data_IF_093396212185
#
_entry.id   IF_093396212185
#
_cell.length_a   1.000
_cell.length_b   1.000
_cell.length_c   1.000
_cell.angle_alpha   90.00
_cell.angle_beta   90.00
_cell.angle_gamma   90.00
#
_symmetry.space_group_name_H-M   'P 1'
#
loop_
_entity.id
_entity.type
_entity.pdbx_description
1 polymer ?
#
# COMPACT_ATOMS: atom_id res chain seq x y z
N UNK A 1 3.48 30.02 64.00
CA UNK A 1 3.42 30.58 62.73
C UNK A 1 4.26 29.16 61.68
N UNK A 2 3.12 28.58 61.29
CA UNK A 2 3.06 27.26 60.51
C UNK A 2 3.59 27.45 59.19
N UNK A 3 4.61 26.71 58.71
CA UNK A 3 5.33 27.05 57.30
C UNK A 3 4.50 25.90 56.54
N UNK A 4 4.11 26.67 55.17
CA UNK A 4 3.01 25.88 54.62
C UNK A 4 4.19 24.92 53.23
N UNK A 5 3.48 23.37 53.04
CA UNK A 5 3.81 22.23 52.59
C UNK A 5 3.87 22.43 51.28
N UNK A 6 5.00 23.04 50.78
CA UNK A 6 4.65 22.71 48.96
C UNK A 6 4.45 21.86 48.30
N UNK A 7 3.41 21.10 48.29
CA UNK A 7 3.15 20.08 47.43
C UNK A 7 3.27 20.48 45.70
N UNK A 8 4.71 19.88 45.33
CA UNK A 8 4.55 19.45 43.97
C UNK A 8 4.29 18.53 43.71
N UNK A 9 2.69 18.45 42.73
CA UNK A 9 2.29 17.51 41.84
C UNK A 9 3.30 17.93 41.22
N UNK A 10 4.37 17.43 40.93
CA UNK A 10 5.17 16.92 39.12
C UNK A 10 3.90 16.21 38.44
N UNK A 11 3.79 17.17 37.08
CA UNK A 11 2.66 16.85 36.14
C UNK A 11 2.97 16.05 35.39
N UNK A 12 3.14 14.72 35.83
CA UNK A 12 3.79 13.27 34.57
C UNK A 12 2.97 13.17 33.22
N UNK A 13 2.27 14.27 33.16
CA UNK A 13 1.85 14.09 31.81
C UNK A 13 2.83 14.80 30.60
N UNK A 14 3.75 16.00 31.21
CA UNK A 14 4.47 16.71 30.16
C UNK A 14 5.68 15.60 29.94
N UNK A 15 6.07 14.69 30.63
CA UNK A 15 7.16 13.83 31.23
C UNK A 15 7.11 12.52 29.92
N UNK A 16 5.42 12.01 29.85
CA UNK A 16 5.17 10.97 28.78
C UNK A 16 5.62 11.67 27.38
N UNK A 17 4.81 12.86 27.05
CA UNK A 17 4.81 13.60 25.64
C UNK A 17 6.58 13.94 25.19
N UNK A 18 7.48 14.34 26.06
CA UNK A 18 8.97 14.65 25.78
C UNK A 18 9.38 13.32 25.61
N UNK A 19 9.38 12.19 26.33
CA UNK A 19 10.07 10.98 26.08
C UNK A 19 8.77 10.15 24.84
N UNK A 20 7.78 10.75 24.46
CA UNK A 20 7.20 9.91 23.04
C UNK A 20 7.83 10.88 21.87
N UNK A 21 8.81 11.77 22.06
CA UNK A 21 8.79 12.98 21.23
C UNK A 21 10.45 12.42 20.60
N UNK A 22 10.89 12.82 22.23
CA UNK A 22 12.21 12.12 21.90
C UNK A 22 13.08 10.90 21.40
N UNK A 23 11.86 9.54 21.47
CA UNK A 23 11.31 8.59 21.49
C UNK A 23 11.46 8.55 19.19
N UNK A 24 10.66 9.46 18.56
CA UNK A 24 10.35 9.43 17.73
C UNK A 24 11.42 10.01 16.71
N UNK A 25 12.13 11.28 17.02
CA UNK A 25 13.25 11.62 17.12
C UNK A 25 14.63 10.42 17.04
N UNK A 26 14.51 10.00 17.79
CA UNK A 26 15.54 8.70 17.91
C UNK A 26 15.60 7.62 16.31
N UNK A 27 13.57 7.70 16.26
CA UNK A 27 13.62 6.30 15.52
C UNK A 27 14.11 6.66 14.45
N UNK A 28 13.41 7.69 13.75
CA UNK A 28 13.23 8.51 12.14
C UNK A 28 14.91 9.80 12.44
N UNK A 29 16.06 9.62 13.04
CA UNK A 29 16.88 10.36 12.62
C UNK A 29 17.73 10.36 11.19
N UNK A 30 17.94 8.65 11.10
CA UNK A 30 18.57 8.20 9.76
C UNK A 30 17.86 9.33 8.98
N UNK A 31 16.33 8.90 8.46
CA UNK A 31 15.36 9.38 7.67
C UNK A 31 15.70 11.09 7.43
N UNK A 32 15.82 12.37 8.50
CA UNK A 32 15.85 13.08 8.98
C UNK A 32 17.40 13.68 7.83
N UNK A 33 18.47 12.80 8.42
CA UNK A 33 19.41 12.83 7.56
C UNK A 33 20.16 12.78 6.41
N UNK A 34 19.22 11.69 5.89
CA UNK A 34 19.00 11.79 4.08
C UNK A 34 17.86 12.32 3.37
N UNK A 35 16.42 12.68 3.98
CA UNK A 35 15.96 13.92 2.74
C UNK A 35 15.64 15.12 3.74
N UNK A 36 16.44 15.70 5.02
CA UNK A 36 16.47 16.72 5.57
C UNK A 36 15.63 17.10 6.50
N UNK A 37 16.00 17.98 7.44
CA UNK A 37 14.42 18.49 8.42
C UNK A 37 13.45 18.74 8.26
N UNK A 38 13.03 19.79 6.88
CA UNK A 38 12.24 20.19 5.88
C UNK A 38 10.97 18.92 5.69
N UNK A 39 11.85 18.03 4.99
CA UNK A 39 11.17 16.82 4.69
C UNK A 39 10.48 16.34 5.84
N UNK A 40 11.21 15.50 6.29
CA UNK A 40 11.02 14.66 7.64
C UNK A 40 9.80 15.55 8.04
N UNK A 41 9.62 16.43 8.46
CA UNK A 41 8.11 17.79 9.27
C UNK A 41 7.42 17.52 7.83
N UNK A 42 7.41 17.58 6.87
CA UNK A 42 6.54 17.36 5.56
C UNK A 42 6.15 15.51 5.84
N UNK A 43 6.77 14.77 5.96
CA UNK A 43 6.61 13.31 6.31
C UNK A 43 5.53 12.78 7.65
N UNK A 44 6.10 13.31 8.41
CA UNK A 44 5.27 14.16 9.68
C UNK A 44 3.76 14.50 9.89
N UNK A 45 3.52 15.19 8.92
CA UNK A 45 2.03 15.63 8.53
C UNK A 45 1.30 15.40 7.34
N UNK A 46 2.40 14.06 6.60
CA UNK A 46 1.40 14.12 5.16
C UNK A 46 1.03 12.60 5.97
N UNK A 47 -0.41 12.38 5.08
CA UNK A 47 -1.72 11.85 5.10
C UNK A 47 -1.52 11.04 3.29
N UNK A 48 -0.93 9.36 3.65
CA UNK A 48 -0.80 8.93 3.03
C UNK A 48 -2.23 7.28 2.91
N UNK A 49 -2.85 7.04 1.49
CA UNK A 49 -3.21 5.67 1.46
C UNK A 49 -2.90 5.05 1.02
N UNK A 50 -3.19 3.93 1.31
CA UNK A 50 -2.84 2.33 0.64
C UNK A 50 -3.61 1.39 0.90
N UNK A 51 -4.03 1.40 -0.83
CA UNK A 51 -5.17 0.18 -1.14
C UNK A 51 -4.96 -0.52 -1.73
N UNK A 52 -5.15 -2.12 -1.09
CA UNK A 52 -5.04 -3.09 -0.86
C UNK A 52 -3.30 -3.56 -0.48
N UNK A 53 -3.63 -4.25 0.76
CA UNK A 53 -2.82 -4.79 1.59
C UNK A 53 -2.45 -6.21 1.51
N UNK A 54 -1.84 -6.41 -0.04
CA UNK A 54 -1.34 -7.27 -0.23
C UNK A 54 0.07 -7.71 -0.40
N UNK A 55 0.65 -8.31 -1.52
CA UNK A 55 2.26 -8.21 -1.53
C UNK A 55 3.15 -7.16 -1.89
N UNK A 56 2.54 -6.21 -2.44
CA UNK A 56 2.88 -4.52 -2.83
C UNK A 56 2.77 -3.62 -1.77
N UNK A 57 1.43 -3.74 -1.16
CA UNK A 57 0.92 -2.76 -0.51
C UNK A 57 1.09 -2.99 1.22
N UNK A 58 1.25 -4.18 1.29
CA UNK A 58 1.65 -4.42 2.99
C UNK A 58 3.19 -3.59 2.98
N UNK A 59 4.07 -4.12 2.03
CA UNK A 59 5.15 -3.17 2.10
C UNK A 59 5.47 -1.85 1.90
N UNK A 60 4.44 -1.18 1.02
CA UNK A 60 4.20 0.22 1.18
C UNK A 60 3.98 0.60 2.17
N UNK A 61 2.80 0.31 2.84
CA UNK A 61 2.68 0.48 4.48
C UNK A 61 4.03 0.38 5.46
N UNK A 62 4.41 -0.44 5.78
CA UNK A 62 5.68 -0.71 6.14
C UNK A 62 6.73 0.66 6.02
N UNK A 63 6.91 0.80 4.94
CA UNK A 63 8.36 1.51 4.32
C UNK A 63 7.46 3.12 4.71
N UNK A 64 6.14 3.04 4.37
CA UNK A 64 5.45 5.08 5.09
C UNK A 64 5.92 4.91 6.54
N UNK A 65 5.61 3.97 7.10
CA UNK A 65 5.66 4.00 8.60
C UNK A 65 6.88 3.93 8.78
N UNK A 66 8.34 3.07 8.46
CA UNK A 66 9.59 3.24 8.81
C UNK A 66 9.81 4.70 8.23
N UNK A 67 9.34 5.57 7.33
CA UNK A 67 10.11 6.92 6.91
C UNK A 67 9.42 7.74 7.26
N UNK A 68 8.50 7.68 8.98
CA UNK A 68 7.97 8.94 9.70
C UNK A 68 6.60 9.08 8.89
N UNK A 69 5.99 8.80 7.98
CA UNK A 69 4.57 9.42 7.64
C UNK A 69 3.33 9.36 8.86
N UNK A 70 3.20 10.05 8.89
CA UNK A 70 2.08 10.88 10.20
C UNK A 70 1.10 10.44 10.08
N UNK A 71 0.09 9.95 9.15
CA UNK A 71 -0.70 9.17 9.12
C UNK A 71 -1.25 8.45 7.68
N UNK A 72 -1.54 7.38 8.19
CA UNK A 72 -1.51 6.05 7.11
C UNK A 72 -3.23 5.46 7.01
N UNK A 73 -3.78 5.86 5.68
CA UNK A 73 -5.00 5.60 5.75
C UNK A 73 -4.74 3.65 4.96
N UNK A 74 -4.93 2.53 5.82
CA UNK A 74 -5.32 1.22 5.14
C UNK A 74 -7.00 0.31 4.58
N UNK A 75 -6.70 0.55 3.40
CA UNK A 75 -8.12 -0.22 2.53
C UNK A 75 -7.54 -1.47 2.02
N UNK A 76 -8.38 -2.30 2.75
CA UNK A 76 -8.38 -4.22 2.26
C UNK A 76 -9.20 -4.58 3.11
N UNK A 77 -10.12 -5.79 2.81
CA UNK A 77 -11.29 -6.24 3.12
C UNK A 77 -10.87 -7.81 3.17
N UNK A 78 -9.87 -8.17 2.71
CA UNK A 78 -8.99 -9.27 3.26
C UNK A 78 -8.44 -9.67 4.36
N UNK A 79 -8.71 -11.06 4.66
CA UNK A 79 -7.86 -11.68 5.68
C UNK A 79 -6.54 -12.13 5.36
N UNK A 80 -5.57 -12.42 6.41
CA UNK A 80 -4.39 -12.91 5.96
C UNK A 80 -4.71 -14.80 5.83
N UNK A 81 -3.94 -14.94 4.90
CA UNK A 81 -4.20 -16.47 4.73
C UNK A 81 -2.43 -17.37 4.66
N UNK A 82 -2.22 -18.45 4.95
CA UNK A 82 -1.13 -19.39 4.78
C UNK A 82 -0.01 -19.29 3.28
N UNK A 83 -1.32 -19.08 2.58
CA UNK A 83 -0.79 -18.95 1.00
C UNK A 83 0.18 -17.33 0.82
N UNK A 84 -0.61 -16.30 1.81
CA UNK A 84 0.38 -15.13 1.56
C UNK A 84 2.06 -14.93 1.79
N UNK A 85 2.46 -16.37 2.71
CA UNK A 85 3.43 -15.92 3.42
C UNK A 85 4.64 -15.63 2.21
N UNK A 86 4.92 -16.13 1.29
CA UNK A 86 5.89 -16.09 0.22
C UNK A 86 6.11 -14.85 0.08
N UNK A 87 5.31 -13.33 0.02
CA UNK A 87 5.32 -12.05 -0.47
C UNK A 87 4.93 -11.18 0.46
N UNK A 88 3.89 -11.21 1.89
CA UNK A 88 3.25 -10.37 2.64
C UNK A 88 3.92 -10.28 3.52
N UNK A 89 3.94 -8.99 4.19
CA UNK A 89 5.18 -8.83 5.28
C UNK A 89 3.97 -9.46 6.80
N UNK A 90 3.05 -9.33 6.72
CA UNK A 90 1.75 -9.72 7.65
C UNK A 90 1.47 -11.36 8.23
N UNK A 91 2.11 -11.89 7.09
CA UNK A 91 1.50 -13.33 7.07
C UNK A 91 2.55 -14.41 7.65
N UNK A 92 2.66 -14.17 8.95
CA UNK A 92 2.95 -14.63 9.76
C UNK A 92 1.89 -15.77 11.11
N UNK A 93 2.66 -16.89 11.31
CA UNK A 93 1.63 -17.63 12.46
C UNK A 93 1.47 -16.39 13.79
N UNK A 94 0.12 -16.59 13.94
CA UNK A 94 -0.71 -15.91 14.92
C UNK A 94 -1.22 -14.97 14.54
N UNK A 95 -1.24 -14.74 12.93
CA UNK A 95 -2.20 -13.74 11.77
C UNK A 95 -2.74 -14.06 11.03
N UNK A 96 -3.21 -15.34 11.17
CA UNK A 96 -3.66 -16.37 10.10
C UNK A 96 -5.34 -15.97 10.21
N UNK A 97 -6.01 -15.62 9.19
CA UNK A 97 -7.59 -15.64 9.99
C UNK A 97 -7.95 -14.41 10.12
N UNK A 98 -6.86 -13.45 10.53
CA UNK A 98 -6.75 -11.95 10.85
C UNK A 98 -7.52 -10.82 9.48
N UNK A 99 -8.04 -9.74 9.68
CA UNK A 99 -8.24 -8.94 8.73
C UNK A 99 -7.09 -8.17 8.44
N UNK A 100 -6.21 -8.46 7.11
CA UNK A 100 -5.40 -7.57 6.70
C UNK A 100 -4.56 -6.25 6.83
N UNK A 101 -5.72 -5.55 7.01
CA UNK A 101 -5.89 -3.80 7.70
C UNK A 101 -5.33 -4.14 9.52
N UNK A 102 -6.35 -4.41 9.93
CA UNK A 102 -5.87 -4.94 11.82
C UNK A 102 -4.05 -5.66 11.94
N UNK A 103 -3.86 -6.22 11.42
CA UNK A 103 -2.26 -7.23 11.06
C UNK A 103 -1.34 -6.02 10.65
N UNK A 104 -1.41 -5.15 9.75
CA UNK A 104 -0.73 -3.81 9.53
C UNK A 104 -0.78 -3.46 10.32
N UNK A 105 -1.70 -2.43 10.72
CA UNK A 105 -2.38 -1.47 11.88
C UNK A 105 -1.31 -1.69 13.20
N UNK A 106 -1.70 -3.03 13.99
CA UNK A 106 -0.70 -2.86 15.20
C UNK A 106 0.55 -3.36 14.79
N UNK A 107 1.08 -3.39 13.54
CA UNK A 107 2.36 -3.71 13.20
C UNK A 107 3.32 -2.07 13.13
N UNK A 108 2.36 -1.39 12.54
CA UNK A 108 2.61 -0.02 12.19
C UNK A 108 2.68 1.03 13.74
N UNK A 109 1.88 0.31 14.59
CA UNK A 109 2.39 0.80 15.88
C UNK A 109 2.83 0.52 16.75
N UNK A 110 3.94 -0.77 16.21
CA UNK A 110 4.73 -1.47 17.06
C UNK A 110 6.48 -0.32 16.77
N UNK A 111 6.12 0.16 15.31
CA UNK A 111 6.79 1.13 14.35
C UNK A 111 7.27 2.48 14.61
N UNK A 112 5.71 2.57 14.79
CA UNK A 112 5.76 4.49 15.14
C UNK A 112 4.25 4.64 16.16
N UNK A 113 4.34 4.53 17.22
CA UNK A 113 3.31 4.87 17.94
C UNK A 113 2.48 5.89 17.48
N UNK A 114 3.53 7.08 17.74
CA UNK A 114 2.54 8.12 17.26
C UNK A 114 1.75 8.37 15.58
N UNK A 115 2.05 6.97 14.61
CA UNK A 115 1.37 7.49 13.65
C UNK A 115 -0.40 7.31 13.41
N UNK A 116 -0.99 8.09 13.15
CA UNK A 116 -2.08 7.92 12.98
C UNK A 116 -2.37 6.86 12.13
N UNK A 117 -3.42 5.99 12.58
CA UNK A 117 -3.76 4.32 11.38
C UNK A 117 -4.81 4.35 11.26
N UNK A 118 -5.54 5.07 9.99
CA UNK A 118 -6.57 4.49 9.74
C UNK A 118 -7.36 2.88 8.91
N UNK A 119 -8.28 2.63 9.23
CA UNK A 119 -8.40 0.71 8.86
C UNK A 119 -9.86 1.56 7.81
N UNK A 120 -9.59 0.98 6.68
CA UNK A 120 -11.00 0.93 6.30
C UNK A 120 -10.91 -0.64 5.55
N UNK A 121 -12.10 -1.42 6.58
CA UNK A 121 -12.41 -2.66 6.29
C UNK A 121 -13.12 -2.85 5.09
N UNK A 122 -13.08 -2.72 3.89
CA UNK A 122 -14.59 -2.29 2.82
C UNK A 122 -13.80 -3.09 1.31
N UNK A 123 -14.04 -2.85 0.72
CA UNK A 123 -14.00 -3.28 -0.94
C UNK A 123 -14.05 -1.59 -1.20
N UNK A 124 -12.46 -1.59 -1.59
CA UNK A 124 -12.84 -0.01 -2.74
C UNK A 124 -13.58 -0.41 -4.05
N UNK A 125 -14.90 0.35 -4.48
CA UNK A 125 -15.29 0.48 -5.55
C UNK A 125 -15.63 1.56 -5.84
N UNK A 126 -16.02 1.79 -7.39
CA UNK A 126 -16.34 3.11 -8.42
C UNK A 126 -17.67 3.93 -7.32
N UNK A 127 -18.71 3.04 -6.54
CA UNK A 127 -19.70 4.00 -5.83
C UNK A 127 -19.69 4.93 -4.46
N UNK A 128 -18.70 4.09 -3.69
CA UNK A 128 -17.85 4.41 -3.02
C UNK A 128 -16.40 5.34 -2.71
N UNK A 129 -15.90 5.17 -3.80
CA UNK A 129 -14.64 6.75 -3.99
C UNK A 129 -14.85 7.74 -3.07
N UNK A 130 -15.75 8.74 -3.33
CA UNK A 130 -16.16 9.97 -2.44
C UNK A 130 -16.41 9.77 -1.26
N UNK A 131 -17.01 8.60 -0.82
CA UNK A 131 -16.80 8.63 0.92
C UNK A 131 -15.49 8.22 1.48
N UNK A 132 -15.02 6.88 0.59
CA UNK A 132 -13.08 6.70 1.16
C UNK A 132 -12.33 7.45 0.79
N UNK A 133 -12.44 8.09 -0.43
CA UNK A 133 -11.04 9.35 -0.56
C UNK A 133 -11.85 10.54 -0.83
N UNK A 134 -12.88 11.33 -0.52
CA UNK A 134 -13.27 12.49 -0.40
C UNK A 134 -12.50 13.39 0.29
N UNK A 135 -12.24 12.82 1.29
CA UNK A 135 -11.07 13.53 2.56
C UNK A 135 -10.16 14.27 2.19
N UNK A 136 -9.30 13.69 0.48
CA UNK A 136 -8.71 13.87 0.23
C UNK A 136 -7.30 13.43 0.89
N UNK A 137 -6.24 12.88 0.41
CA UNK A 137 -4.93 12.43 0.72
C UNK A 137 -3.83 13.50 -0.21
N UNK A 138 -2.59 13.55 0.84
CA UNK A 138 -1.28 13.87 0.08
C UNK A 138 -0.67 12.80 -0.48
N UNK A 139 -1.07 11.99 -0.68
CA UNK A 139 -0.97 10.66 -1.24
C UNK A 139 -1.58 9.71 -1.89
N UNK A 140 -1.98 8.70 -2.21
CA UNK A 140 -2.39 7.11 -2.92
C UNK A 140 -1.69 6.32 -3.09
N UNK A 141 -1.24 5.48 -2.36
CA UNK A 141 -0.49 4.17 -3.22
C UNK A 141 -1.62 3.46 -3.55
N UNK A 142 -1.75 3.17 -4.61
CA UNK A 142 -2.81 1.79 -5.50
C UNK A 142 -2.43 0.51 -6.13
N UNK A 143 -2.51 -0.31 -5.21
CA UNK A 143 -1.38 -1.99 -5.14
C UNK A 143 -2.88 -2.82 -5.36
N UNK A 144 -4.01 -2.51 -5.83
CA UNK A 144 -4.96 -2.84 -6.17
C UNK A 144 -4.60 -4.14 -7.47
N UNK A 145 -4.96 -5.21 -7.67
CA UNK A 145 -4.84 -6.05 -8.50
C UNK A 145 -6.18 -6.43 -9.31
N UNK A 146 -7.48 -6.15 -9.12
CA UNK A 146 -8.87 -6.01 -9.99
C UNK A 146 -8.53 -4.25 -10.94
N UNK A 147 -8.41 -5.46 -12.61
CA UNK A 147 -8.11 -4.58 -14.05
C UNK A 147 -9.48 -3.37 -13.49
N UNK A 148 -10.72 -3.77 -13.34
CA UNK A 148 -12.08 -3.26 -13.38
C UNK A 148 -11.34 -1.81 -12.31
N UNK A 149 -11.69 -1.91 -10.98
CA UNK A 149 -11.26 -0.76 -9.91
C UNK A 149 -10.29 -0.47 -10.17
N UNK A 150 -8.98 -0.38 -10.25
CA UNK A 150 -7.78 -0.71 -10.55
C UNK A 150 -8.31 1.41 -11.53
N UNK A 151 -9.19 1.00 -12.76
CA UNK A 151 -9.31 1.41 -13.84
C UNK A 151 -9.97 2.45 -13.59
N UNK A 152 -11.01 2.62 -12.63
CA UNK A 152 -12.10 3.16 -12.07
C UNK A 152 -11.04 4.16 -11.03
N UNK A 153 -10.66 3.83 -10.05
CA UNK A 153 -9.61 4.29 -9.18
C UNK A 153 -8.71 5.55 -9.97
N UNK A 154 -7.89 4.80 -10.72
CA UNK A 154 -7.04 5.74 -11.48
C UNK A 154 -8.09 6.54 -12.15
N UNK A 155 -8.88 6.71 -12.95
CA UNK A 155 -9.42 7.96 -13.82
C UNK A 155 -10.24 8.62 -12.13
N UNK A 156 -11.35 8.46 -11.45
CA UNK A 156 -11.24 9.14 -10.46
C UNK A 156 -10.90 10.07 -9.70
N UNK A 157 -9.20 9.42 -9.41
CA UNK A 157 -8.28 10.48 -8.92
C UNK A 157 -7.66 11.56 -9.93
N UNK A 158 -7.71 11.01 -11.08
CA UNK A 158 -7.19 11.91 -11.92
C UNK A 158 -8.43 13.34 -12.20
N UNK A 159 -9.08 12.82 -12.43
CA UNK A 159 -10.53 13.72 -12.36
C UNK A 159 -10.59 14.69 -10.81
N UNK A 160 -10.23 13.87 -9.98
CA UNK A 160 -10.60 14.91 -8.58
C UNK A 160 -8.90 15.53 -8.47
N UNK A 161 -7.80 14.86 -9.63
CA UNK A 161 -6.49 15.75 -8.76
C UNK A 161 -5.77 15.49 -7.99
N UNK A 162 -6.40 13.95 -7.32
CA UNK A 162 -5.66 13.20 -6.16
C UNK A 162 -4.54 13.00 -6.61
N UNK A 163 -3.36 12.95 -5.93
CA UNK A 163 -2.05 12.30 -5.86
C UNK A 163 -2.11 11.41 -6.04
N UNK A 164 -1.60 10.60 -6.97
CA UNK A 164 -1.61 8.35 -7.43
C UNK A 164 -0.24 7.88 -7.90
N UNK A 165 -0.21 7.23 -7.49
CA UNK A 165 0.99 6.37 -8.09
C UNK A 165 0.35 5.24 -7.70
N UNK A 166 0.43 4.57 -9.00
CA UNK A 166 -0.85 2.77 -9.32
C UNK A 166 0.88 1.96 -9.57
N UNK A 167 0.47 0.63 -9.15
CA UNK A 167 1.30 -0.03 -8.73
C UNK A 167 1.00 -1.49 -9.97
N UNK A 168 1.93 -2.11 -11.07
CA UNK A 168 1.53 -3.18 -11.87
C UNK A 168 1.47 -4.34 -11.21
N UNK A 169 1.65 -5.58 -12.26
CA UNK A 169 1.49 -6.67 -11.99
C UNK A 169 3.24 -7.22 -11.14
N UNK A 170 3.38 -7.54 -9.82
CA UNK A 170 4.88 -7.67 -9.65
C UNK A 170 4.55 -9.64 -9.54
N UNK A 171 3.74 -10.77 -9.67
CA UNK A 171 3.82 -12.06 -10.17
C UNK A 171 4.57 -12.45 -10.95
N UNK A 172 5.11 -13.62 -11.21
CA UNK A 172 5.92 -14.20 -12.44
C UNK A 172 7.21 -13.19 -13.03
N UNK A 173 7.98 -12.72 -11.94
CA UNK A 173 9.25 -11.86 -12.12
C UNK A 173 9.98 -11.99 -10.85
N UNK A 174 11.31 -11.93 -11.54
CA UNK A 174 12.53 -12.57 -10.29
C UNK A 174 13.39 -11.48 -9.61
N UNK A 175 13.51 -10.55 -10.97
CA UNK A 175 14.59 -9.59 -10.81
C UNK A 175 14.25 -7.72 -10.18
N UNK A 176 14.18 -7.75 -9.18
CA UNK A 176 13.90 -6.20 -8.48
C UNK A 176 14.71 -5.59 -9.07
N UNK A 177 15.98 -5.31 -10.12
CA UNK A 177 16.85 -4.58 -10.65
C UNK A 177 16.21 -4.05 -11.70
N UNK A 178 14.99 -4.77 -12.08
CA UNK A 178 14.43 -4.49 -13.28
C UNK A 178 12.96 -3.58 -13.28
N UNK A 179 13.05 -3.10 -12.09
CA UNK A 179 11.80 -2.22 -11.93
C UNK A 179 12.02 -0.66 -11.92
N UNK A 180 11.23 -0.19 -12.80
CA UNK A 180 11.01 1.32 -13.40
C UNK A 180 9.79 2.00 -12.63
N UNK A 181 9.98 3.01 -12.95
CA UNK A 181 9.13 4.07 -12.50
C UNK A 181 8.52 4.99 -13.58
N UNK A 182 7.90 4.98 -14.64
CA UNK A 182 7.40 5.77 -15.53
C UNK A 182 5.92 6.00 -15.63
N UNK A 183 5.36 7.29 -16.96
CA UNK A 183 3.72 7.34 -17.20
C UNK A 183 2.91 5.76 -17.49
N UNK A 184 1.74 5.55 -16.94
CA UNK A 184 1.09 4.64 -16.89
C UNK A 184 0.64 4.06 -18.35
N UNK A 185 1.07 5.21 -19.58
CA UNK A 185 0.34 5.10 -20.94
C UNK A 185 2.20 4.53 -21.33
N UNK A 186 3.05 3.99 -21.03
CA UNK A 186 4.59 4.23 -21.26
C UNK A 186 4.89 2.58 -20.82
N UNK A 187 4.51 2.12 -19.77
CA UNK A 187 4.17 0.73 -19.10
C UNK A 187 4.54 -0.68 -20.11
N UNK A 188 5.58 -1.71 -19.69
CA UNK A 188 5.79 -2.50 -20.99
C UNK A 188 5.55 -3.90 -19.99
N UNK A 189 5.81 -5.35 -21.11
CA UNK A 189 5.79 -6.49 -20.35
C UNK A 189 4.84 -7.18 -19.07
N UNK A 190 3.41 -5.78 -18.97
CA UNK A 190 2.93 -5.87 -17.83
C UNK A 190 1.40 -6.01 -18.53
N UNK A 191 0.60 -7.46 -18.23
CA UNK A 191 -0.63 -7.95 -18.72
C UNK A 191 -1.90 -6.49 -17.84
N UNK A 192 -1.60 -6.62 -16.64
CA UNK A 192 -2.57 -5.57 -15.97
C UNK A 192 -2.47 -4.35 -16.33
N UNK A 193 -1.43 -3.80 -16.03
CA UNK A 193 -1.82 -2.91 -16.64
C UNK A 193 -1.72 -2.12 -18.25
N UNK A 194 -1.46 -3.07 -18.88
CA UNK A 194 -2.10 -2.99 -20.10
C UNK A 194 -3.45 -3.21 -20.10
N UNK A 195 -4.56 -3.88 -19.65
CA UNK A 195 -5.50 -4.22 -19.69
C UNK A 195 -6.20 -2.68 -19.01
N UNK A 196 -5.38 -1.95 -18.15
CA UNK A 196 -5.77 -0.98 -17.65
C UNK A 196 -5.69 0.34 -18.40
N UNK A 197 -4.79 0.42 -19.25
CA UNK A 197 -4.67 1.44 -19.86
C UNK A 197 -5.52 1.54 -21.91
N UNK A 198 -5.86 -0.04 -21.53
CA UNK A 198 -7.25 -0.13 -22.67
C UNK A 198 -8.49 0.33 -22.01
N UNK A 199 -8.93 0.22 -20.70
CA UNK A 199 -9.73 0.38 -20.39
C UNK A 199 -9.71 1.72 -20.21
N UNK A 200 -8.97 2.85 -20.04
CA UNK A 200 -9.04 3.82 -18.98
C UNK A 200 -9.35 4.69 -20.54
N UNK A 201 -8.63 4.38 -21.94
CA UNK A 201 -8.57 5.14 -23.33
C UNK A 201 -9.91 5.03 -23.66
N UNK A 202 -11.30 3.70 -23.34
CA UNK A 202 -11.85 3.27 -23.92
C UNK A 202 -13.21 3.86 -22.73
N UNK A 203 -13.29 3.85 -21.65
CA UNK A 203 -14.26 4.09 -20.81
C UNK A 203 -14.19 5.76 -20.18
N UNK A 204 -12.68 6.34 -20.23
CA UNK A 204 -12.72 7.30 -19.80
C UNK A 204 -11.87 8.53 -20.36
N UNK A 205 -12.07 7.93 -21.99
CA UNK A 205 -11.27 8.93 -22.58
C UNK A 205 -9.90 9.56 -22.61
N UNK A 206 -8.80 8.73 -21.95
CA UNK A 206 -7.38 9.00 -21.84
C UNK A 206 -7.09 8.85 -23.20
N UNK A 207 -5.88 9.47 -23.10
CA UNK A 207 -5.11 10.07 -24.69
C UNK A 207 -4.60 8.69 -25.49
N UNK A 208 -4.88 8.70 -26.60
CA UNK A 208 -4.32 7.74 -27.36
C UNK A 208 -2.55 7.80 -28.45
N UNK A 209 -1.72 6.90 -29.25
CA UNK A 209 -0.73 7.01 -29.70
C UNK A 209 0.48 6.77 -28.87
N UNK A 210 1.50 7.04 -29.41
CA UNK A 210 2.74 6.47 -28.71
C UNK A 210 3.55 7.69 -27.80
N UNK A 211 2.99 8.86 -28.58
CA UNK A 211 3.50 10.38 -27.32
C UNK A 211 2.30 10.68 -26.31
N UNK A 212 1.36 9.85 -26.34
CA UNK A 212 -0.02 10.42 -25.35
C UNK A 212 0.92 9.84 -23.56
N UNK A 213 0.88 10.72 -23.19
CA UNK A 213 1.16 10.33 -21.33
C UNK A 213 -0.46 10.66 -20.86
N UNK A 214 -0.50 9.55 -19.75
CA UNK A 214 -1.66 9.61 -19.02
C UNK A 214 -1.68 11.09 -17.69
N UNK A 215 -0.23 10.93 -17.46
CA UNK A 215 -0.02 12.06 -15.84
C UNK A 215 -0.32 11.12 -14.93
N UNK A 216 0.25 9.87 -14.92
CA UNK A 216 -0.14 9.28 -13.96
C UNK A 216 1.07 8.07 -13.83
N UNK A 217 2.24 8.29 -12.48
CA UNK A 217 2.92 6.96 -12.31
C UNK A 217 2.62 6.08 -12.24
N UNK A 218 3.35 5.23 -12.64
CA UNK A 218 3.04 3.92 -12.49
C UNK A 218 4.43 2.87 -12.23
N UNK A 219 4.57 1.93 -11.35
CA UNK A 219 5.63 0.95 -11.11
C UNK A 219 5.23 -0.22 -11.79
N UNK A 220 6.20 -0.64 -12.38
CA UNK A 220 6.43 -1.97 -13.39
C UNK A 220 7.78 -2.72 -13.40
N UNK A 221 7.75 -3.66 -13.95
CA UNK A 221 8.99 -4.18 -14.30
C UNK A 221 9.54 -4.60 -15.94
N UNK A 222 10.39 -3.90 -16.60
CA UNK A 222 10.71 -4.31 -18.02
C UNK A 222 10.99 -5.74 -17.91
N UNK A 223 11.10 -6.35 -17.24
CA UNK A 223 11.30 -8.32 -17.04
C UNK A 223 10.17 -9.10 -17.20
N UNK A 224 10.24 -9.82 -19.04
CA UNK A 224 9.55 -10.61 -19.43
C UNK A 224 9.10 -11.39 -18.43
N UNK A 225 7.68 -11.47 -18.40
CA UNK A 225 6.29 -12.62 -17.89
C UNK A 225 6.79 -13.98 -17.39
N UNK A 226 7.50 -14.62 -16.37
CA UNK A 226 7.38 -15.95 -16.39
C UNK A 226 5.68 -16.75 -15.88
N UNK A 227 5.85 -17.34 -16.94
CA UNK A 227 4.43 -18.41 -16.82
C UNK A 227 4.64 -19.79 -15.84
N UNK A 228 3.61 -20.25 -15.36
CA UNK A 228 4.05 -21.82 -14.58
C UNK A 228 3.53 -22.88 -15.43
N UNK A 229 4.31 -23.65 -15.83
CA UNK A 229 4.91 -24.64 -16.84
C UNK A 229 3.27 -25.37 -16.79
N UNK A 230 2.65 -25.56 -16.22
CA UNK A 230 0.95 -25.95 -16.33
C UNK A 230 -0.12 -25.26 -15.61
N UNK A 231 -1.16 -25.06 -15.76
CA UNK A 231 -2.50 -24.90 -14.98
C UNK A 231 -2.79 -25.86 -14.25
N UNK A 232 -2.40 -25.51 -12.75
CA UNK A 232 -3.14 -26.94 -11.38
C UNK A 232 -4.44 -26.59 -11.86
N UNK A 233 -4.68 -27.19 -12.95
CA UNK A 233 -6.10 -28.23 -12.67
C UNK A 233 -5.66 -29.80 -12.57
N UNK A 234 -5.38 -29.81 -11.09
CA UNK A 234 -5.53 -31.65 -10.28
C UNK A 234 -5.03 -30.73 -9.06
N UNK A 235 -6.45 -30.13 -8.68
CA UNK A 235 -6.72 -30.24 -7.24
C UNK A 235 -7.02 -32.02 -7.10
N UNK A 236 -6.17 -32.55 -6.43
CA UNK A 236 -6.63 -34.04 -6.11
C UNK A 236 -8.05 -34.45 -5.76
N UNK A 237 -8.48 -35.47 -6.33
CA UNK A 237 -9.52 -36.51 -5.92
C UNK A 237 -9.72 -36.97 -4.54
N UNK A 238 -8.52 -36.41 -3.69
CA UNK A 238 -8.97 -36.49 -2.28
C UNK A 238 -9.14 -35.99 -1.54
N UNK A 239 -9.30 -34.33 -1.68
CA UNK A 239 -10.63 -33.83 -0.77
C UNK A 239 -11.65 -33.99 -0.83
N UNK A 240 -11.80 -35.17 0.09
CA UNK A 240 -13.38 -35.07 0.39
C UNK A 240 -13.77 -33.99 1.19
N UNK A 241 -14.89 -33.81 0.61
CA UNK A 241 -15.75 -32.96 1.29
C UNK A 241 -16.03 -32.06 2.37
N UNK A 242 -15.48 -30.85 2.27
CA UNK A 242 -16.04 -29.60 3.06
C UNK A 242 -17.33 -28.73 2.77
N UNK A 243 -18.37 -29.67 3.57
CA UNK A 243 -19.32 -28.86 2.90
C UNK A 243 -19.21 -27.86 3.34
N UNK A 244 -19.27 -26.81 2.70
CA UNK A 244 -19.52 -25.45 3.17
C UNK A 244 -21.36 -25.27 2.50
N UNK A 245 -22.48 -24.81 3.84
CA UNK A 245 -23.39 -24.49 3.94
C UNK A 245 -23.63 -23.36 2.60
N UNK A 246 -24.74 -23.98 2.34
CA UNK A 246 -25.75 -23.46 1.06
C UNK A 246 -25.94 -22.29 0.87
N UNK A 247 -25.40 -21.10 0.38
CA UNK A 247 -25.52 -19.65 0.83
C UNK A 247 -24.03 -18.64 0.54
N UNK A 248 -22.76 -19.27 0.97
CA UNK A 248 -21.64 -18.65 0.92
C UNK A 248 -20.49 -18.81 0.01
N UNK A 249 -20.60 -17.71 -1.01
CA UNK A 249 -19.50 -17.39 -1.94
C UNK A 249 -18.31 -16.34 -0.96
N UNK A 250 -17.53 -17.86 -0.77
CA UNK A 250 -16.31 -16.76 -0.26
C UNK A 250 -15.80 -15.84 -1.28
N UNK A 251 -14.53 -14.64 -0.96
CA UNK A 251 -13.96 -14.23 -1.63
C UNK A 251 -13.20 -14.61 -2.64
N UNK A 252 -13.81 -14.65 -3.74
CA UNK A 252 -12.69 -15.03 -5.22
C UNK A 252 -11.96 -13.53 -5.15
N UNK A 253 -10.94 -13.33 -4.66
CA UNK A 253 -9.86 -12.82 -4.78
C UNK A 253 -8.35 -13.16 -4.47
N UNK A 254 -8.39 -14.61 -4.94
CA UNK A 254 -6.90 -14.97 -4.67
C UNK A 254 -6.20 -16.09 -6.18
N UNK A 255 -6.58 -15.64 -7.24
CA UNK A 255 -5.69 -16.06 -7.98
C UNK A 255 -4.53 -14.59 -8.51
N UNK A 256 -3.18 -14.82 -8.07
CA UNK A 256 -2.47 -14.48 -9.08
C UNK A 256 -2.90 -15.36 -10.09
N UNK A 257 -2.74 -15.07 -11.37
CA UNK A 257 -3.25 -15.75 -12.46
C UNK A 257 -2.43 -17.08 -12.83
N UNK A 258 -2.69 -17.77 -12.34
CA UNK A 258 -1.56 -19.21 -12.08
C UNK A 258 0.24 -18.46 -11.79
N UNK A 259 0.08 -16.91 -11.46
CA UNK A 259 1.78 -16.95 -11.47
C UNK A 259 1.96 -17.36 -9.92
N UNK A 260 3.68 -17.66 -9.93
CA UNK A 260 4.47 -17.83 -8.99
C UNK A 260 4.89 -16.33 -8.08
N UNK A 261 5.02 -16.08 -7.24
CA UNK A 261 5.58 -14.85 -6.67
C UNK A 261 6.78 -14.67 -5.37
N UNK A 262 7.67 -13.65 -5.10
CA UNK A 262 8.71 -13.96 -4.55
C UNK A 262 8.63 -12.33 -3.75
N UNK A 263 8.78 -12.30 -2.39
CA UNK A 263 9.02 -11.33 -1.41
C UNK A 263 9.86 -10.13 -2.19
N UNK A 264 10.88 -10.72 -3.02
CA UNK A 264 12.32 -10.10 -3.05
C UNK A 264 11.65 -8.80 -4.23
N UNK A 265 11.03 -9.33 -5.12
CA UNK A 265 10.26 -8.49 -6.39
C UNK A 265 9.28 -7.78 -5.64
N UNK A 266 8.13 -8.19 -4.87
CA UNK A 266 6.74 -7.47 -4.61
C UNK A 266 6.85 -6.41 -3.66
N UNK A 267 7.83 -6.79 -2.90
CA UNK A 267 7.99 -5.80 -1.56
C UNK A 267 9.52 -4.55 -2.44
N UNK A 268 9.56 -4.96 -3.12
CA UNK A 268 10.63 -3.88 -4.32
C UNK A 268 9.44 -2.93 -4.65
N UNK A 269 8.91 -3.61 -5.33
CA UNK A 269 7.37 -2.17 -6.31
C UNK A 269 7.02 -1.64 -5.11
N UNK A 270 6.76 -1.90 -4.08
CA UNK A 270 6.34 -1.45 -2.73
C UNK A 270 7.15 -0.37 -2.42
N UNK A 271 8.29 -0.75 -2.33
CA UNK A 271 9.44 0.50 -1.47
C UNK A 271 9.25 1.65 -2.73
N UNK A 272 9.53 0.86 -4.39
CA UNK A 272 9.49 1.57 -5.69
C UNK A 272 8.81 2.93 -5.35
N UNK A 273 7.93 2.67 -5.25
CA UNK A 273 6.26 3.62 -5.10
C UNK A 273 6.03 4.47 -3.90
N UNK A 274 6.78 4.00 -2.81
CA UNK A 274 6.66 4.57 -1.43
C UNK A 274 8.52 6.04 -1.72
N UNK A 275 9.20 5.22 -1.91
CA UNK A 275 10.32 6.26 -2.90
C UNK A 275 9.90 7.60 -3.63
N UNK A 276 9.06 6.95 -4.91
CA UNK A 276 8.25 7.89 -4.98
C UNK A 276 7.35 9.36 -4.69
N UNK A 277 6.59 8.59 -4.07
CA UNK A 277 5.74 9.09 -2.76
C UNK A 277 6.78 10.27 -1.97
N UNK A 278 7.38 9.84 -1.57
CA UNK A 278 8.43 10.74 -0.58
C UNK A 278 9.28 11.83 -0.99
N UNK A 279 9.68 11.24 -2.43
CA UNK A 279 10.27 12.59 -3.11
C UNK A 279 9.47 13.39 -3.48
N UNK A 280 8.30 13.14 -3.77
CA UNK A 280 6.56 13.66 -4.35
C UNK A 280 6.76 14.91 -2.86
N UNK A 281 6.84 14.54 -2.12
CA UNK A 281 6.37 15.28 -0.60
C UNK A 281 7.59 16.02 -0.35
N UNK A 282 8.66 15.54 -0.36
CA UNK A 282 10.01 16.09 -0.02
C UNK A 282 9.91 18.03 -1.10
N UNK A 283 9.58 17.32 -2.23
CA UNK A 283 9.74 18.70 -3.29
C UNK A 283 8.65 19.75 -3.17
N UNK A 284 7.74 19.26 -2.21
CA UNK A 284 6.62 20.29 -1.76
C UNK A 284 6.75 20.96 -0.66
N UNK A 285 7.71 20.62 0.17
CA UNK A 285 8.34 21.10 1.24
C UNK A 285 9.44 22.31 1.14
N UNK A 286 10.19 21.74 0.08
CA UNK A 286 11.30 22.40 -0.49
C UNK A 286 10.95 23.93 -1.29
#
# INVERSE_FOLDING_TARGET
>A
MSTPLVTGQSDLTTDQNEHAAADRARRFGGVARLYGADALTAFERAHVAVIGIGGVGSWAAEALARTAIGKITLIDLDNVAESNTNRQVHALDGNYGKPKVDAMAERIKLIDPQCDVRLIEDFIEPDNFDKVLGAGFDFVVDAIDSVRTKTALIAWCVEHRQPLITVGGAGGQLDPTRIRIDDLAQTIQDPLLSKVRAQLRKQHGFPRGPKAKFKVSAVYSDEPLIYPEAAVCDIDELAEHVTTSPGHHGPVGLNCAGFGSSVCVTASFGFAAVSHVLRALAKQAA
#
